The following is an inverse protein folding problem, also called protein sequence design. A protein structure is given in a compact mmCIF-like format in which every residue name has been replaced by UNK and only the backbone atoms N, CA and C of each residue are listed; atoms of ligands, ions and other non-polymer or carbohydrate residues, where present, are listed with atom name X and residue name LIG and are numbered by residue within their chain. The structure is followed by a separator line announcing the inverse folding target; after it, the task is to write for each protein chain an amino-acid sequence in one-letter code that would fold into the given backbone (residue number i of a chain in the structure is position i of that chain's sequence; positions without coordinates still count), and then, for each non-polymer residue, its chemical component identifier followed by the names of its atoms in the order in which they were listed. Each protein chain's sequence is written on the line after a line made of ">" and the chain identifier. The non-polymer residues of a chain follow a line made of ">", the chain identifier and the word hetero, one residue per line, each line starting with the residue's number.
data_IF_104713859122
#
_entry.id   IF_104713859122
#
_cell.length_a   1.000
_cell.length_b   1.000
_cell.length_c   1.000
_cell.angle_alpha   90.00
_cell.angle_beta   90.00
_cell.angle_gamma   90.00
#
_symmetry.space_group_name_H-M   'P 1'
#
loop_
_entity.id
_entity.type
_entity.pdbx_description
1 polymer ?
#
# COMPACT_ATOMS: atom_id res chain seq x y z
N UNK A 1 -13.81 20.88 -5.81
CA UNK A 1 -12.52 20.28 -6.58
C UNK A 1 -11.97 21.49 -6.07
N UNK A 2 -10.75 21.65 -5.82
CA UNK A 2 -9.66 23.04 -6.11
C UNK A 2 -8.73 23.12 -6.56
N UNK A 3 -8.10 24.69 -7.17
CA UNK A 3 -7.32 24.45 -8.18
C UNK A 3 -6.41 23.78 -8.45
N UNK A 4 -5.74 22.92 -6.88
CA UNK A 4 -4.95 22.11 -7.20
C UNK A 4 -5.73 20.37 -8.21
N UNK A 5 -6.21 20.09 -7.99
CA UNK A 5 -7.02 19.13 -8.39
C UNK A 5 -6.98 19.12 -10.32
N UNK A 6 -7.63 20.82 -10.34
CA UNK A 6 -7.66 20.75 -11.71
C UNK A 6 -6.90 20.90 -12.83
N UNK A 7 -5.60 21.31 -12.44
CA UNK A 7 -4.13 21.04 -12.79
C UNK A 7 -3.34 19.94 -12.40
N UNK A 8 -4.06 18.88 -11.63
CA UNK A 8 -3.30 17.48 -11.90
C UNK A 8 -3.36 16.87 -13.22
N UNK A 9 -2.10 16.42 -13.75
CA UNK A 9 -1.51 15.46 -14.81
C UNK A 9 -2.56 14.41 -14.90
N UNK A 10 -2.37 13.41 -13.90
CA UNK A 10 -3.10 12.16 -13.94
C UNK A 10 -4.59 12.41 -13.11
N UNK A 11 -5.54 12.03 -13.87
CA UNK A 11 -7.50 12.03 -13.31
C UNK A 11 -7.22 11.32 -12.34
N UNK A 12 -6.66 10.18 -11.73
CA UNK A 12 -6.45 9.54 -10.67
C UNK A 12 -5.98 10.64 -9.38
N UNK A 13 -5.29 11.82 -9.27
CA UNK A 13 -4.99 12.57 -8.37
C UNK A 13 -5.52 14.04 -8.49
N UNK A 14 -6.55 14.02 -9.82
CA UNK A 14 -7.26 15.35 -10.20
C UNK A 14 -9.50 15.02 -9.73
N UNK A 15 -9.83 14.52 -10.99
CA UNK A 15 -11.13 13.87 -11.05
C UNK A 15 -11.47 13.12 -10.18
N UNK A 16 -10.76 11.75 -10.22
CA UNK A 16 -11.65 11.30 -9.46
C UNK A 16 -10.64 10.97 -7.92
N UNK A 17 -9.75 11.49 -7.66
CA UNK A 17 -9.00 11.54 -6.61
C UNK A 17 -9.70 11.28 -5.37
N UNK A 18 -11.52 11.72 -4.82
CA UNK A 18 -12.06 11.29 -3.83
C UNK A 18 -12.29 9.40 -4.25
N UNK A 19 -12.46 9.37 -4.98
CA UNK A 19 -12.59 8.04 -5.40
C UNK A 19 -11.56 7.03 -5.14
N UNK A 20 -10.82 7.35 -5.32
CA UNK A 20 -9.40 6.69 -5.07
C UNK A 20 -8.86 6.80 -3.82
N UNK A 21 -9.09 7.81 -3.08
CA UNK A 21 -8.55 7.69 -0.99
C UNK A 21 -8.06 6.70 -1.20
N UNK A 22 -8.64 5.51 -0.97
CA UNK A 22 -8.19 4.32 0.29
C UNK A 22 -7.35 4.07 -0.43
N UNK A 23 -6.97 4.06 -1.91
CA UNK A 23 -6.03 3.54 -3.19
C UNK A 23 -4.71 4.18 -2.24
N UNK A 24 -4.74 5.46 -1.81
CA UNK A 24 -3.79 6.56 -1.67
C UNK A 24 -3.15 6.53 -0.41
N UNK A 25 -3.47 5.32 0.44
CA UNK A 25 -3.27 5.05 1.46
C UNK A 25 -1.74 3.80 1.15
N UNK A 26 -1.70 3.41 0.16
CA UNK A 26 -0.46 2.71 -0.25
C UNK A 26 0.20 3.47 -1.52
N UNK A 27 -0.02 3.99 -2.34
CA UNK A 27 0.29 4.08 -3.50
C UNK A 27 0.52 5.81 -3.45
N UNK A 28 0.40 6.31 -2.67
CA UNK A 28 1.27 8.05 -2.22
C UNK A 28 2.29 7.99 -1.98
N UNK A 29 2.91 9.07 -2.31
CA UNK A 29 4.40 9.39 -1.53
C UNK A 29 4.58 9.41 -0.29
N UNK A 30 3.62 10.00 0.20
CA UNK A 30 3.29 9.53 2.22
C UNK A 30 2.88 8.25 2.23
N UNK A 31 2.14 8.09 1.59
CA UNK A 31 3.02 5.91 1.75
C UNK A 31 3.65 5.30 1.39
N UNK A 32 4.43 5.70 0.30
CA UNK A 32 5.57 5.34 -0.15
C UNK A 32 6.61 5.80 1.37
N UNK A 33 6.90 7.31 1.71
CA UNK A 33 7.56 7.23 2.44
C UNK A 33 7.20 6.87 3.69
N UNK A 34 6.00 6.32 4.50
CA UNK A 34 5.73 5.88 5.59
C UNK A 34 6.35 4.06 5.80
N UNK A 35 6.25 3.24 4.26
CA UNK A 35 6.32 2.27 4.39
C UNK A 35 8.08 1.76 4.41
N UNK A 36 8.70 2.80 3.67
CA UNK A 36 10.31 2.99 3.90
C UNK A 36 10.78 2.75 5.41
N UNK A 37 10.25 4.12 6.12
CA UNK A 37 10.51 3.92 7.33
C UNK A 37 9.93 2.50 8.36
N UNK A 38 8.71 2.44 7.67
CA UNK A 38 8.10 0.46 8.34
C UNK A 38 9.60 -0.67 8.49
N UNK A 39 9.49 -0.25 6.86
CA UNK A 39 10.78 -1.84 6.88
C UNK A 39 12.12 -1.12 7.40
N UNK A 40 12.64 0.06 7.21
CA UNK A 40 13.88 0.41 8.18
C UNK A 40 13.64 0.11 9.75
N UNK A 41 12.30 0.20 10.16
CA UNK A 41 12.29 -0.24 11.78
C UNK A 41 12.32 -1.17 12.09
N UNK A 42 11.48 -2.79 10.86
CA UNK A 42 11.47 -4.11 10.96
C UNK A 42 12.92 -4.60 11.13
N UNK A 43 13.93 -3.81 9.86
CA UNK A 43 15.03 -4.29 9.78
C UNK A 43 15.85 -4.39 10.79
N UNK A 44 15.91 -3.24 11.85
CA UNK A 44 16.72 -2.89 13.29
C UNK A 44 16.06 -3.69 14.22
N UNK A 45 14.66 -4.32 14.20
CA UNK A 45 14.17 -4.84 14.88
C UNK A 45 15.03 -6.39 14.61
N UNK A 46 14.79 -6.94 13.73
CA UNK A 46 15.56 -8.02 13.16
C UNK A 46 16.63 -7.67 13.55
N UNK A 47 17.71 -6.74 13.37
CA UNK A 47 18.63 -6.86 13.42
C UNK A 47 19.04 -7.24 14.76
N UNK A 48 18.54 -6.90 15.88
CA UNK A 48 18.39 -6.81 17.73
C UNK A 48 17.79 -8.35 18.07
N UNK A 49 17.93 -9.25 16.82
CA UNK A 49 17.71 -10.99 17.44
C UNK A 49 18.71 -11.35 16.98
N UNK A 50 19.60 -10.79 15.88
CA UNK A 50 20.98 -11.41 15.52
C UNK A 50 21.73 -11.52 16.70
N UNK A 51 23.44 -12.26 16.67
CA UNK A 51 24.02 -12.12 17.45
C UNK A 51 25.20 -10.87 17.73
N UNK A 52 24.71 -10.01 17.07
CA UNK A 52 25.11 -8.35 17.60
C UNK A 52 25.06 -8.13 18.62
N UNK A 53 26.73 -7.84 19.78
CA UNK A 53 26.56 -7.72 21.09
C UNK A 53 26.16 -6.70 21.31
N UNK A 54 26.31 -5.75 20.48
CA UNK A 54 26.04 -4.55 21.08
C UNK A 54 24.18 -4.09 21.03
N UNK A 55 23.57 -4.96 20.27
CA UNK A 55 22.31 -4.90 20.14
C UNK A 55 21.67 -5.54 21.27
N UNK A 56 21.99 -6.38 21.70
CA UNK A 56 21.96 -7.28 22.83
C UNK A 56 21.16 -6.68 24.06
N UNK A 57 21.92 -5.53 24.03
CA UNK A 57 21.66 -4.54 25.48
C UNK A 57 19.85 -3.71 25.20
N UNK A 58 19.34 -3.79 23.76
CA UNK A 58 18.09 -3.40 23.77
C UNK A 58 16.96 -4.30 24.76
N UNK A 59 16.24 -3.22 25.47
CA UNK A 59 15.01 -3.56 26.63
C UNK A 59 13.84 -3.72 25.37
N UNK A 60 12.97 -4.59 25.92
CA UNK A 60 11.38 -4.63 25.39
C UNK A 60 10.84 -3.19 25.55
N UNK A 61 10.84 -2.35 26.73
CA UNK A 61 10.63 -1.31 26.67
C UNK A 61 11.18 -0.39 25.78
N UNK A 62 12.38 -0.53 25.21
CA UNK A 62 12.78 0.56 24.56
C UNK A 62 12.80 -0.14 22.71
N UNK A 63 12.35 -1.13 22.47
CA UNK A 63 11.57 -1.59 21.36
C UNK A 63 9.88 -1.35 21.06
N UNK A 64 9.51 -0.95 22.33
CA UNK A 64 7.90 -0.43 22.28
C UNK A 64 8.18 1.08 21.90
N UNK A 65 9.20 1.94 22.13
CA UNK A 65 9.47 3.47 21.70
C UNK A 65 10.07 3.02 20.15
N UNK A 66 10.81 2.22 19.66
CA UNK A 66 10.64 2.35 18.36
C UNK A 66 9.74 2.02 17.73
N UNK A 67 8.72 1.15 18.37
CA UNK A 67 7.26 0.75 17.16
C UNK A 67 7.20 1.95 17.14
N UNK A 68 6.57 3.11 18.72
CA UNK A 68 6.25 4.39 18.31
C UNK A 68 6.49 5.46 17.18
N UNK A 69 7.66 5.17 16.17
CA UNK A 69 8.11 5.79 15.43
C UNK A 69 6.75 5.44 14.37
N UNK A 70 6.69 4.48 13.86
CA UNK A 70 5.92 3.78 13.36
C UNK A 70 4.58 4.04 13.42
N UNK A 71 4.07 3.88 14.83
CA UNK A 71 2.27 4.00 14.60
C UNK A 71 2.25 5.64 15.01
N UNK A 72 3.05 6.20 15.44
CA UNK A 72 2.62 7.81 15.17
C UNK A 72 2.94 8.45 14.23
N UNK A 73 3.44 7.85 13.07
CA UNK A 73 3.63 8.37 12.35
C UNK A 73 2.85 9.25 11.26
N UNK A 74 3.57 10.36 11.22
CA UNK A 74 2.16 11.94 10.67
C UNK A 74 2.66 12.54 8.94
N UNK A 75 1.82 13.23 9.07
CA UNK A 75 2.37 13.79 7.47
C UNK A 75 3.49 15.03 7.64
N UNK A 76 3.58 15.55 8.90
CA UNK A 76 4.37 16.90 9.19
C UNK A 76 6.06 15.65 9.27
N UNK A 77 5.65 14.76 9.69
CA UNK A 77 7.25 13.68 9.31
C UNK A 77 8.05 13.25 8.18
N UNK A 78 6.72 12.99 7.46
CA UNK A 78 6.63 12.62 6.05
C UNK A 78 7.50 13.96 5.29
N UNK A 79 7.03 15.15 5.70
CA UNK A 79 7.42 16.90 5.37
C UNK A 79 8.87 16.87 5.37
N UNK A 80 9.09 16.57 6.55
CA UNK A 80 10.67 16.83 7.03
C UNK A 80 11.38 15.63 6.58
N UNK A 81 11.08 14.44 6.55
CA UNK A 81 11.84 13.76 5.18
C UNK A 81 11.97 14.50 3.99
N UNK A 82 10.78 14.87 3.48
CA UNK A 82 10.99 15.19 1.74
C UNK A 82 12.23 16.98 2.40
N UNK A 83 11.98 17.54 3.30
CA UNK A 83 13.09 18.70 3.69
C UNK A 83 14.80 17.93 3.47
N UNK A 84 15.06 17.09 4.29
CA UNK A 84 16.06 16.60 4.38
C UNK A 84 16.25 16.05 2.93
N UNK A 85 15.65 15.08 2.17
CA UNK A 85 15.89 14.69 1.16
C UNK A 85 16.30 16.23 0.03
N UNK A 86 15.43 17.24 0.26
CA UNK A 86 15.97 18.23 -0.75
C UNK A 86 17.15 18.71 -0.57
N UNK A 87 17.69 18.40 0.10
CA UNK A 87 19.39 18.88 1.08
C UNK A 87 20.25 17.80 0.20
N UNK A 88 19.91 16.68 0.37
CA UNK A 88 21.06 15.22 -0.37
C UNK A 88 20.84 15.09 -1.29
N UNK A 89 19.68 15.01 -1.63
CA UNK A 89 18.99 15.14 -2.88
C UNK A 89 19.29 13.11 -2.70
N UNK A 90 18.76 12.47 -1.87
CA UNK A 90 18.90 11.47 -2.22
C UNK A 90 17.20 10.69 -1.02
N UNK A 91 16.33 10.38 -1.59
CA UNK A 91 14.97 9.27 -0.85
C UNK A 91 15.42 8.74 0.42
N UNK A 92 15.40 7.63 0.03
CA UNK A 92 15.83 6.75 0.81
C UNK A 92 17.33 7.01 2.14
N UNK A 93 18.03 7.63 2.05
CA UNK A 93 18.73 8.28 2.74
C UNK A 93 18.28 9.03 3.97
N UNK A 94 17.25 9.87 2.96
CA UNK A 94 16.58 11.08 4.02
C UNK A 94 15.66 10.22 4.90
N UNK A 95 15.13 9.02 4.75
CA UNK A 95 14.37 7.93 5.99
C UNK A 95 15.60 7.71 6.79
N UNK A 96 16.66 7.17 6.39
CA UNK A 96 17.99 7.02 7.68
C UNK A 96 18.27 7.45 8.40
N UNK A 97 18.20 9.58 7.78
CA UNK A 97 18.82 10.42 9.00
C UNK A 97 17.29 10.49 9.62
N UNK A 98 16.35 10.59 9.04
CA UNK A 98 14.87 11.10 9.62
C UNK A 98 15.06 10.18 11.03
N UNK A 99 15.15 8.76 10.65
CA UNK A 99 14.77 7.60 11.83
C UNK A 99 15.96 8.03 12.92
N UNK A 100 17.67 8.39 12.57
CA UNK A 100 18.35 8.63 13.21
C UNK A 100 18.33 9.63 14.53
N UNK A 101 17.31 10.71 13.59
CA UNK A 101 16.83 11.89 14.58
C UNK A 101 15.86 11.04 15.69
N UNK A 102 14.74 10.69 15.29
CA UNK A 102 13.71 9.87 16.10
C UNK A 102 14.65 8.94 17.34
N UNK A 103 15.54 7.82 17.22
CA UNK A 103 16.64 7.41 17.81
C UNK A 103 17.39 8.19 19.12
N UNK A 104 17.54 9.57 18.41
CA UNK A 104 18.10 10.39 19.09
C UNK A 104 16.97 11.33 20.43
N UNK A 105 15.98 12.04 20.05
CA UNK A 105 15.01 12.16 20.50
C UNK A 105 14.13 10.99 21.66
N UNK A 106 14.52 9.74 21.48
CA UNK A 106 14.06 8.56 22.15
C UNK A 106 15.22 8.06 23.47
N UNK A 107 16.74 8.52 22.79
CA UNK A 107 17.27 8.20 23.88
C UNK A 107 18.25 7.11 23.74
N UNK A 108 17.84 6.56 22.15
CA UNK A 108 19.00 5.57 21.55
C UNK A 108 19.41 5.66 20.70
N UNK A 109 20.22 7.29 21.27
CA UNK A 109 21.40 7.51 19.85
C UNK A 109 22.91 6.23 19.92
N UNK A 110 22.88 5.57 21.12
CA UNK A 110 23.89 4.94 21.10
C UNK A 110 23.88 3.47 19.66
N UNK A 111 22.81 3.65 18.98
CA UNK A 111 21.75 2.27 18.19
C UNK A 111 21.61 2.89 17.01
N UNK A 112 21.71 4.18 16.93
CA UNK A 112 21.60 4.89 15.37
C UNK A 112 22.53 4.13 14.74
N UNK A 113 23.46 4.12 14.40
CA UNK A 113 24.50 3.92 13.43
C UNK A 113 23.88 2.01 12.66
N UNK A 114 23.05 1.49 13.55
CA UNK A 114 22.16 0.12 12.80
C UNK A 114 21.44 0.23 12.20
N UNK A 115 20.89 1.68 11.91
CA UNK A 115 20.03 2.21 10.76
C UNK A 115 20.01 1.84 9.29
N UNK A 116 19.93 0.54 8.39
CA UNK A 116 19.89 0.85 7.65
C UNK A 116 21.03 -0.03 7.62
N UNK A 117 21.89 -0.47 8.14
CA UNK A 117 23.03 -1.15 8.51
C UNK A 117 23.25 -2.42 7.58
N UNK A 118 24.62 -2.47 6.67
CA UNK A 118 24.76 -3.83 5.51
C UNK A 118 23.42 -3.60 4.36
N UNK A 119 22.83 -2.20 4.18
CA UNK A 119 21.55 -2.46 3.45
C UNK A 119 21.90 -1.53 2.30
N UNK A 120 21.11 -1.40 0.95
CA UNK A 120 21.23 -0.47 0.09
C UNK A 120 20.19 0.11 -0.11
N UNK A 121 19.83 1.59 -0.65
CA UNK A 121 18.60 1.66 -1.11
C UNK A 121 17.50 1.25 -1.76
N UNK A 122 17.77 -0.47 -2.50
CA UNK A 122 17.03 -0.88 -3.07
C UNK A 122 16.28 -1.92 -2.49
N UNK A 123 17.07 -2.64 -1.16
CA UNK A 123 16.86 -3.54 -0.05
C UNK A 123 15.91 -2.92 0.62
N UNK A 124 15.42 -1.94 0.54
CA UNK A 124 14.26 -1.13 1.18
C UNK A 124 13.30 -0.99 0.26
N UNK A 125 13.61 -0.35 -0.88
CA UNK A 125 12.55 -0.54 -2.20
C UNK A 125 11.86 -2.10 -2.43
N UNK A 126 12.56 -2.71 -2.69
CA UNK A 126 12.17 -3.98 -3.35
C UNK A 126 11.42 -4.55 -1.74
N UNK A 127 11.21 -4.22 -0.42
CA UNK A 127 10.39 -4.78 0.52
C UNK A 127 9.79 -3.89 0.64
N UNK A 128 9.51 -3.03 0.57
CA UNK A 128 8.08 -1.75 0.71
C UNK A 128 7.55 -2.29 -0.34
N UNK A 129 8.08 -1.80 -1.32
CA UNK A 129 6.55 -1.62 -2.96
C UNK A 129 5.79 -3.00 -3.14
N UNK A 130 6.42 -4.32 -2.82
CA UNK A 130 5.37 -5.34 -2.76
C UNK A 130 4.56 -5.58 -1.75
N UNK A 131 5.24 -5.03 0.03
CA UNK A 131 4.03 -5.04 0.94
C UNK A 131 3.37 -4.07 0.69
N UNK A 132 3.17 -2.85 -0.33
CA UNK A 132 2.34 -1.89 -0.31
C UNK A 132 1.25 -2.47 -1.15
N UNK A 133 1.66 -3.27 -2.60
CA UNK A 133 0.82 -3.27 -3.45
C UNK A 133 0.18 -5.25 -2.81
N UNK A 134 0.88 -5.90 -1.91
CA UNK A 134 0.13 -6.94 -1.28
C UNK A 134 -1.20 -6.48 -0.08
N UNK A 135 -1.16 -5.59 0.57
CA UNK A 135 -1.78 -4.87 1.63
C UNK A 135 -2.98 -4.06 0.88
N UNK A 136 -3.08 -3.18 -0.38
CA UNK A 136 -3.75 -2.56 -1.55
C UNK A 136 -4.66 -3.98 -1.77
N UNK A 137 -4.22 -5.14 -2.28
CA UNK A 137 -4.59 -5.76 -3.43
C UNK A 137 -5.49 -6.79 -1.80
N UNK A 138 -5.02 -7.02 -0.69
CA UNK A 138 -5.94 -7.58 0.04
C UNK A 138 -6.84 -6.92 0.63
N UNK A 139 -6.59 -5.64 1.25
CA UNK A 139 -7.70 -4.90 1.73
C UNK A 139 -8.81 -3.70 0.84
N UNK A 140 -8.20 -3.66 -0.19
CA UNK A 140 -9.08 -2.93 -1.10
C UNK A 140 -9.54 -3.46 -2.62
N UNK A 141 -8.79 -4.21 -3.07
CA UNK A 141 -9.11 -4.70 -4.41
C UNK A 141 -9.90 -5.96 -4.49
N UNK A 142 -9.45 -7.28 -3.41
CA UNK A 142 -10.18 -8.32 -3.09
C UNK A 142 -11.79 -7.57 -2.33
N UNK A 143 -11.62 -7.14 -1.60
CA UNK A 143 -12.88 -6.86 -1.15
C UNK A 143 -14.07 -6.06 -2.36
N UNK A 144 -13.78 -5.22 -2.55
CA UNK A 144 -14.10 -4.58 -3.79
C UNK A 144 -14.72 -5.47 -4.69
N UNK A 145 -14.09 -6.49 -5.43
CA UNK A 145 -14.24 -7.63 -6.19
C UNK A 145 -15.34 -8.63 -6.06
N UNK A 146 -15.31 -9.11 -4.84
CA UNK A 146 -16.27 -9.67 -3.95
C UNK A 146 -17.69 -8.46 -3.62
N UNK A 147 -17.29 -7.47 -3.75
CA UNK A 147 -19.09 -6.93 -3.50
C UNK A 147 -19.42 -7.25 -4.61
N UNK A 148 -18.49 -6.96 -5.95
CA UNK A 148 -19.01 -6.72 -7.28
C UNK A 148 -19.77 -7.94 -7.15
N UNK A 149 -18.97 -9.21 -7.41
CA UNK A 149 -19.03 -10.68 -7.66
C UNK A 149 -20.65 -10.85 -6.62
N UNK A 150 -20.87 -10.40 -5.86
CA UNK A 150 -22.41 -10.34 -5.28
C UNK A 150 -23.32 -9.84 -5.57
N UNK A 151 -23.41 -8.49 -6.16
CA UNK A 151 -23.78 -7.75 -7.05
C UNK A 151 -24.51 -8.40 -8.10
N UNK A 152 -23.36 -8.96 -9.26
CA UNK A 152 -23.45 -9.72 -10.28
C UNK A 152 -24.73 -11.37 -9.83
N UNK A 153 -24.41 -12.03 -8.56
CA UNK A 153 -25.24 -12.52 -8.49
C UNK A 153 -26.45 -12.37 -8.24
N UNK A 154 -26.83 -11.57 -7.35
CA UNK A 154 -28.32 -11.19 -6.90
C UNK A 154 -28.66 -10.71 -8.58
N UNK A 155 -28.19 -10.06 -9.31
CA UNK A 155 -28.21 -10.13 -10.97
C UNK A 155 -29.23 -11.19 -11.49
N UNK A 156 -27.88 -12.12 -11.42
CA UNK A 156 -28.02 -13.48 -12.15
C UNK A 156 -29.36 -14.21 -11.80
N UNK A 157 -29.49 -14.23 -10.53
CA UNK A 157 -30.96 -14.46 -9.67
C UNK A 157 -32.28 -13.54 -10.51
N UNK A 158 -32.00 -12.54 -10.31
CA UNK A 158 -33.02 -11.62 -10.86
C UNK A 158 -33.31 -12.23 -12.56
N UNK A 159 -32.43 -12.11 -13.23
CA UNK A 159 -32.53 -12.09 -14.67
C UNK A 159 -32.36 -14.00 -15.03
N UNK A 160 -32.83 -14.55 -14.23
CA UNK A 160 -32.41 -16.19 -14.45
C UNK A 160 -33.24 -16.43 -15.56
N UNK A 161 -34.84 -15.80 -15.42
CA UNK A 161 -36.15 -16.63 -16.49
C UNK A 161 -36.12 -15.43 -17.62
N UNK A 162 -35.14 -14.68 -17.93
CA UNK A 162 -35.52 -13.65 -19.21
C UNK A 162 -34.74 -13.98 -20.15
N UNK A 163 -35.60 -14.74 -21.15
CA UNK A 163 -35.42 -15.23 -22.32
C UNK A 163 -34.17 -14.23 -23.27
N UNK A 164 -33.30 -14.57 -24.04
CA UNK A 164 -32.53 -13.75 -24.60
C UNK A 164 -32.39 -14.59 -25.83
N UNK A 165 -31.77 -14.12 -27.08
CA UNK A 165 -31.17 -14.69 -28.16
C UNK A 165 -29.89 -14.72 -28.13
N UNK A 166 -28.80 -15.78 -28.07
CA UNK A 166 -27.49 -15.52 -28.07
C UNK A 166 -26.84 -15.02 -29.59
N UNK A 167 -25.77 -14.65 -29.70
CA UNK A 167 -25.28 -13.97 -31.08
C UNK A 167 -23.88 -14.38 -31.18
N UNK A 168 -23.81 -15.27 -32.52
CA UNK A 168 -22.55 -15.39 -33.16
C UNK A 168 -22.00 -14.30 -34.01
N UNK A 169 -21.18 -14.02 -34.45
CA UNK A 169 -21.01 -13.15 -35.31
C UNK A 169 -21.65 -12.17 -35.75
N UNK A 170 -22.17 -11.42 -34.82
CA UNK A 170 -23.92 -10.64 -34.55
C UNK A 170 -24.83 -11.00 -35.17
N UNK A 171 -25.24 -12.47 -35.94
CA UNK A 171 -26.28 -13.28 -36.33
C UNK A 171 -26.73 -14.15 -35.13
N UNK A 172 -28.41 -13.94 -34.90
CA UNK A 172 -28.95 -14.38 -34.40
C UNK A 172 -28.26 -16.28 -33.98
N UNK A 173 -27.92 -16.45 -32.84
CA UNK A 173 -28.07 -18.44 -32.46
C UNK A 173 -28.52 -18.97 -31.80
N UNK A 174 -28.67 -19.72 -30.46
CA UNK A 174 -28.92 -20.47 -29.69
C UNK A 174 -29.57 -20.15 -28.95
N UNK A 175 -30.84 -19.32 -28.26
CA UNK A 175 -31.98 -19.43 -27.15
C UNK A 175 -31.17 -19.54 -25.85
N UNK A 176 -31.25 -18.16 -25.21
CA UNK A 176 -30.56 -18.82 -23.81
C UNK A 176 -31.39 -17.47 -22.67
N UNK A 177 -30.78 -17.51 -21.77
CA UNK A 177 -31.25 -16.32 -20.69
C UNK A 177 -30.39 -15.44 -20.10
N UNK A 178 -30.58 -14.36 -19.72
CA UNK A 178 -29.90 -12.93 -19.57
C UNK A 178 -29.15 -13.26 -18.48
N UNK A 179 -29.46 -14.32 -17.22
CA UNK A 179 -28.45 -14.38 -16.18
C UNK A 179 -28.02 -15.04 -16.24
N UNK A 180 -27.57 -16.05 -17.34
CA UNK A 180 -26.62 -17.19 -17.77
C UNK A 180 -25.26 -16.11 -18.51
N UNK A 181 -25.99 -15.20 -19.34
CA UNK A 181 -24.81 -13.88 -20.08
C UNK A 181 -24.42 -13.18 -19.28
N UNK A 182 -24.53 -12.55 -17.71
CA UNK A 182 -24.06 -12.09 -16.67
C UNK A 182 -23.06 -12.89 -15.94
N UNK A 183 -23.94 -14.29 -15.88
CA UNK A 183 -23.19 -15.35 -15.33
C UNK A 183 -20.76 -16.02 -15.65
N UNK A 184 -21.26 -15.52 -17.10
CA UNK A 184 -20.05 -15.47 -17.52
C UNK A 184 -18.84 -14.54 -17.06
N UNK A 185 -19.50 -13.35 -16.92
CA UNK A 185 -18.68 -12.46 -16.02
C UNK A 185 -18.16 -12.60 -14.68
N UNK A 186 -19.14 -12.92 -14.01
CA UNK A 186 -19.11 -13.84 -12.64
C UNK A 186 -17.65 -14.36 -12.43
N UNK A 187 -18.20 -15.67 -13.37
CA UNK A 187 -17.22 -16.85 -13.11
C UNK A 187 -15.62 -16.30 -13.23
N UNK A 188 -15.55 -15.64 -14.61
CA UNK A 188 -14.19 -14.91 -14.86
C UNK A 188 -13.56 -13.83 -13.73
N UNK A 189 -14.38 -13.00 -12.87
CA UNK A 189 -14.03 -12.38 -12.04
C UNK A 189 -13.73 -13.17 -10.66
N UNK A 190 -14.39 -14.48 -10.01
CA UNK A 190 -14.03 -15.98 -9.36
C UNK A 190 -12.94 -16.48 -9.69
N UNK A 191 -12.69 -16.68 -10.97
CA UNK A 191 -11.30 -17.25 -11.05
C UNK A 191 -9.84 -16.32 -10.84
N UNK A 192 -10.23 -15.13 -10.96
CA UNK A 192 -8.69 -13.70 -10.51
C UNK A 192 -9.12 -13.87 -9.31
N UNK A 193 -9.56 -13.96 -8.11
CA UNK A 193 -9.76 -13.46 -6.85
C UNK A 193 -9.29 -15.16 -6.32
#
# INVERSE_FOLDING_TARGET
>A
MNEFNLKSISPIDGRYSEKCFEVSKYFSEYALIKYRVYIEIEYFKALCKTKIEKLNSISSSQIKKIDSIVSKFSIQDALKIKEIEKKINHDVKAVEYFIKEKFEDIGLSKFKEFIHFGLTSQDINNTATPLMLKECVINELIPTLEITCSLLEEKIKEFSRIPMIARTHGQPATPTVFGKEINVFLQRIKIQI
#
